data_IF_297177765846
#
_entry.id   IF_297177765846
#
_cell.length_a   1.000
_cell.length_b   1.000
_cell.length_c   1.000
_cell.angle_alpha   90.00
_cell.angle_beta   90.00
_cell.angle_gamma   90.00
#
_symmetry.space_group_name_H-M   'P 1'
#
loop_
_entity.id
_entity.type
_entity.pdbx_description
1 polymer ?
#
# COMPACT_ATOMS: atom_id res chain seq x y z
N UNK A 1 11.27 39.57 25.81
CA UNK A 1 11.03 39.44 26.77
C UNK A 1 10.96 40.73 28.05
N UNK A 2 10.20 41.01 29.08
CA UNK A 2 9.78 42.06 29.56
C UNK A 2 10.62 42.22 31.05
N UNK A 3 11.54 43.38 31.06
CA UNK A 3 12.17 43.68 33.05
C UNK A 3 11.48 42.93 33.71
N UNK A 4 10.14 42.82 33.53
CA UNK A 4 9.43 42.24 34.62
C UNK A 4 9.84 40.75 35.03
N UNK A 5 9.87 40.69 33.79
CA UNK A 5 10.27 38.92 33.79
C UNK A 5 11.30 38.10 33.80
N UNK A 6 12.39 39.64 33.85
CA UNK A 6 13.74 38.75 33.90
C UNK A 6 14.27 39.54 35.22
N UNK A 7 13.43 40.67 36.20
CA UNK A 7 13.72 40.53 37.28
C UNK A 7 13.14 39.19 38.01
N UNK A 8 11.99 38.72 37.76
CA UNK A 8 11.42 37.32 38.36
C UNK A 8 12.60 36.29 38.31
N UNK A 9 13.26 36.08 36.83
CA UNK A 9 13.94 34.60 36.83
C UNK A 9 15.04 35.26 37.60
N UNK A 10 15.43 36.34 37.95
CA UNK A 10 16.72 36.76 38.99
C UNK A 10 16.30 36.11 40.77
N UNK A 11 14.94 36.82 40.86
CA UNK A 11 14.67 36.55 41.79
C UNK A 11 14.65 34.77 42.39
N UNK A 12 14.17 34.19 41.31
CA UNK A 12 13.78 32.90 41.58
C UNK A 12 15.32 31.94 41.46
N UNK A 13 16.20 32.77 40.56
CA UNK A 13 17.18 31.77 40.89
C UNK A 13 18.04 32.23 42.20
N UNK A 14 18.04 33.32 42.85
CA UNK A 14 17.96 33.62 44.40
C UNK A 14 17.59 32.72 45.21
N UNK A 15 16.59 32.68 45.39
CA UNK A 15 15.67 31.56 46.07
C UNK A 15 16.20 29.73 45.61
N UNK A 16 16.57 30.11 44.55
CA UNK A 16 16.69 28.12 44.25
C UNK A 16 18.38 28.16 45.23
N UNK A 17 19.11 29.11 45.10
CA UNK A 17 20.52 29.48 45.72
C UNK A 17 20.41 29.34 47.34
N UNK A 18 19.53 30.13 47.60
CA UNK A 18 19.35 30.27 49.18
C UNK A 18 18.52 28.51 49.90
N UNK A 19 17.71 28.16 48.94
CA UNK A 19 17.11 26.62 49.15
C UNK A 19 18.37 25.55 49.54
N UNK A 20 19.49 25.55 48.53
CA UNK A 20 20.53 25.22 48.27
C UNK A 20 21.28 25.02 49.75
N UNK A 21 21.66 26.42 50.02
CA UNK A 21 22.63 26.38 51.23
C UNK A 21 21.95 26.22 52.61
N UNK A 22 20.46 25.70 52.38
CA UNK A 22 19.71 25.28 53.83
C UNK A 22 19.02 26.73 54.36
N UNK A 23 18.70 28.04 53.82
CA UNK A 23 18.62 29.43 54.20
C UNK A 23 17.45 29.53 53.97
N UNK A 24 16.85 28.59 53.38
CA UNK A 24 14.99 28.81 52.88
C UNK A 24 14.92 27.64 52.73
N UNK A 25 13.95 26.81 53.47
CA UNK A 25 13.46 25.41 53.50
C UNK A 25 12.48 24.75 51.90
N UNK A 26 12.84 24.02 51.78
CA UNK A 26 12.18 23.30 50.11
C UNK A 26 10.79 22.78 50.93
N UNK A 27 9.88 23.15 49.90
CA UNK A 27 8.71 22.07 50.27
C UNK A 27 8.97 20.78 49.16
N UNK A 28 8.96 19.50 49.73
CA UNK A 28 8.55 18.47 48.83
C UNK A 28 7.34 17.81 48.85
N UNK A 29 7.14 18.17 47.70
CA UNK A 29 5.29 17.36 47.77
C UNK A 29 5.65 15.85 46.92
N UNK A 30 6.27 14.70 47.36
CA UNK A 30 6.58 13.64 47.22
C UNK A 30 5.50 12.50 46.09
N UNK A 31 4.43 13.11 46.62
CA UNK A 31 3.14 13.06 45.54
C UNK A 31 3.14 13.39 44.61
N UNK A 32 3.04 14.35 44.02
CA UNK A 32 3.19 15.37 42.84
C UNK A 32 4.65 14.92 42.11
N UNK A 33 5.96 14.20 42.80
CA UNK A 33 6.91 14.24 42.23
C UNK A 33 7.16 12.69 41.19
N UNK A 34 6.40 11.90 41.86
CA UNK A 34 5.39 10.73 41.70
C UNK A 34 4.86 10.50 40.73
N UNK A 35 3.89 11.36 40.74
CA UNK A 35 2.55 11.42 39.26
C UNK A 35 3.81 12.38 38.01
N UNK A 36 4.63 13.12 38.31
CA UNK A 36 5.15 13.61 37.20
C UNK A 36 6.00 12.98 36.72
N UNK A 37 6.70 11.53 37.35
CA UNK A 37 7.87 10.81 36.66
C UNK A 37 7.30 10.23 35.61
N UNK A 38 5.53 9.41 36.24
CA UNK A 38 5.07 8.55 35.65
C UNK A 38 4.17 9.25 34.15
N UNK A 39 3.68 10.65 34.58
CA UNK A 39 3.49 11.14 32.84
C UNK A 39 4.85 11.17 32.20
N UNK A 40 6.09 12.18 32.93
CA UNK A 40 7.29 11.63 31.55
C UNK A 40 7.44 10.23 31.15
N UNK A 41 7.48 9.55 31.60
CA UNK A 41 7.46 7.87 31.35
C UNK A 41 6.50 7.80 30.36
N UNK A 42 5.24 7.60 30.06
CA UNK A 42 4.42 7.95 29.72
C UNK A 42 4.31 8.55 28.77
N UNK A 43 4.74 10.04 28.06
CA UNK A 43 4.93 11.23 27.65
C UNK A 43 6.32 10.57 26.43
N UNK A 44 7.15 10.16 26.95
CA UNK A 44 8.17 9.35 26.61
C UNK A 44 8.08 8.37 25.23
N UNK A 45 7.06 7.34 26.17
CA UNK A 45 7.00 6.15 25.33
C UNK A 45 5.91 6.30 24.21
N UNK A 46 4.73 7.53 24.47
CA UNK A 46 3.96 8.14 23.57
C UNK A 46 4.56 8.53 22.36
N UNK A 47 5.70 9.68 22.50
CA UNK A 47 6.62 10.04 21.59
C UNK A 47 7.23 9.13 20.81
N UNK A 48 7.68 8.25 21.75
CA UNK A 48 8.44 6.80 20.50
C UNK A 48 7.61 6.38 19.74
N UNK A 49 6.63 5.79 20.66
CA UNK A 49 5.52 5.09 19.72
C UNK A 49 4.95 5.51 18.68
N UNK A 50 4.96 7.38 18.52
CA UNK A 50 4.27 7.81 17.25
C UNK A 50 5.17 8.39 16.40
N UNK A 51 6.47 8.34 16.52
CA UNK A 51 7.38 8.70 15.66
C UNK A 51 7.64 6.94 14.87
N UNK A 52 7.70 5.67 15.55
CA UNK A 52 7.82 4.75 15.01
C UNK A 52 6.53 4.19 14.06
N UNK A 53 5.31 5.12 14.62
CA UNK A 53 3.91 4.40 13.85
C UNK A 53 4.09 5.36 11.92
N UNK A 54 4.46 6.86 12.29
CA UNK A 54 4.95 7.66 11.19
C UNK A 54 6.16 6.54 10.34
N UNK A 55 6.95 6.20 11.15
CA UNK A 55 8.10 5.55 10.33
C UNK A 55 7.28 3.98 9.48
N UNK A 56 6.88 3.31 9.99
CA UNK A 56 5.27 2.80 9.12
C UNK A 56 4.44 2.94 8.45
N UNK A 57 4.24 4.00 8.43
CA UNK A 57 3.27 4.95 7.41
C UNK A 57 3.96 5.39 6.45
N UNK A 58 5.05 5.52 6.29
CA UNK A 58 5.72 5.96 5.38
C UNK A 58 6.87 4.67 4.66
N UNK A 59 7.09 3.64 5.51
CA UNK A 59 7.13 2.33 4.49
C UNK A 59 6.22 1.86 4.25
N UNK A 60 4.73 1.59 4.65
CA UNK A 60 3.86 1.33 3.67
C UNK A 60 3.51 2.63 2.63
N UNK A 61 3.82 3.80 2.27
CA UNK A 61 3.77 4.51 1.13
C UNK A 61 4.88 4.55 0.38
N UNK A 62 5.94 4.19 0.84
CA UNK A 62 7.28 3.54 -0.15
C UNK A 62 6.55 2.12 -0.90
N UNK A 63 5.98 1.02 -0.11
CA UNK A 63 5.90 0.03 -1.07
C UNK A 63 4.41 0.14 -1.97
N UNK A 64 3.49 1.11 -1.75
CA UNK A 64 2.44 1.80 -2.30
C UNK A 64 3.09 2.07 -3.71
N UNK A 65 4.02 2.73 -3.18
CA UNK A 65 4.52 4.12 -4.41
C UNK A 65 5.64 2.78 -5.34
N UNK A 66 5.79 1.80 -4.52
CA UNK A 66 6.54 0.74 -5.45
C UNK A 66 5.88 -0.75 -6.02
N UNK A 67 4.30 -0.72 -5.57
CA UNK A 67 3.24 -1.38 -6.02
C UNK A 67 3.04 -0.52 -7.26
N UNK A 68 2.89 0.48 -6.97
CA UNK A 68 2.16 1.32 -8.26
C UNK A 68 3.37 1.41 -9.39
N UNK A 69 4.39 1.57 -9.01
CA UNK A 69 5.35 1.66 -10.77
C UNK A 69 5.51 0.16 -11.14
N UNK A 70 5.22 -0.59 -10.44
CA UNK A 70 5.05 -2.09 -11.28
C UNK A 70 3.71 -1.87 -12.11
N UNK A 71 2.45 -1.75 -11.48
CA UNK A 71 1.75 -1.81 -11.93
C UNK A 71 1.33 -0.89 -13.49
N UNK A 72 1.84 0.56 -13.03
CA UNK A 72 2.08 1.01 -14.33
C UNK A 72 3.51 0.36 -15.30
N UNK A 73 4.27 -0.57 -14.66
CA UNK A 73 5.41 -1.32 -15.46
C UNK A 73 4.41 -2.38 -16.41
N UNK A 74 3.67 -3.19 -16.08
CA UNK A 74 2.40 -4.08 -16.25
C UNK A 74 1.70 -3.55 -17.51
N UNK A 75 1.53 -2.06 -16.79
CA UNK A 75 0.44 -1.44 -17.88
C UNK A 75 1.31 -0.73 -18.78
N UNK A 76 2.63 -0.78 -18.80
CA UNK A 76 3.80 -0.35 -20.03
C UNK A 76 3.56 -1.39 -20.92
N UNK A 77 3.29 -2.75 -20.44
CA UNK A 77 3.48 -3.72 -20.92
C UNK A 77 1.63 -4.22 -22.10
N UNK A 78 0.58 -3.75 -21.04
CA UNK A 78 -0.33 -4.09 -21.00
C UNK A 78 -1.79 -2.94 -21.04
N UNK A 79 -1.57 -1.86 -21.10
CA UNK A 79 -1.93 -0.89 -21.05
C UNK A 79 -2.02 -0.23 -22.27
N UNK A 80 -3.20 0.36 -23.14
CA UNK A 80 -3.25 0.94 -24.05
C UNK A 80 -1.99 1.57 -24.79
N UNK A 81 -1.39 1.97 -23.87
CA UNK A 81 -0.01 2.40 -24.21
C UNK A 81 1.08 2.11 -24.27
N UNK A 82 0.96 0.84 -23.46
CA UNK A 82 2.26 -0.19 -23.36
C UNK A 82 2.72 -1.45 -24.82
N UNK A 83 2.17 -1.36 -25.31
CA UNK A 83 1.74 -2.46 -26.65
C UNK A 83 2.22 -2.42 -27.64
N UNK A 84 3.12 -2.80 -28.21
CA UNK A 84 3.28 -3.30 -29.01
C UNK A 84 2.72 -4.86 -29.14
N UNK A 85 1.88 -4.99 -28.16
CA UNK A 85 1.30 -6.70 -28.13
C UNK A 85 -0.41 -6.18 -28.18
N UNK A 86 -1.03 -5.47 -27.44
CA UNK A 86 -2.45 -4.73 -27.66
C UNK A 86 -2.42 -4.12 -28.95
N UNK A 87 -1.47 -3.76 -29.47
CA UNK A 87 -1.11 -3.19 -31.26
C UNK A 87 -1.12 -4.41 -31.74
N UNK A 88 -0.32 -5.39 -31.40
CA UNK A 88 -0.16 -6.50 -32.38
C UNK A 88 -1.64 -7.52 -31.88
N UNK A 89 -2.52 -7.35 -30.97
CA UNK A 89 -3.68 -8.37 -31.37
C UNK A 89 -4.65 -7.45 -31.97
N UNK A 90 -5.17 -6.24 -31.49
CA UNK A 90 -5.76 -5.19 -32.80
C UNK A 90 -5.13 -5.46 -34.43
N UNK A 91 -3.79 -5.53 -34.90
CA UNK A 91 -2.93 -5.47 -35.72
C UNK A 91 -3.95 -7.10 -36.46
N UNK A 92 -3.63 -7.93 -35.24
CA UNK A 92 -3.84 -9.23 -35.94
C UNK A 92 -5.19 -9.21 -36.33
N UNK A 93 -6.65 -8.78 -35.17
CA UNK A 93 -7.65 -8.97 -35.93
C UNK A 93 -7.89 -8.00 -36.92
N UNK A 94 -6.81 -7.22 -37.16
CA UNK A 94 -7.17 -6.49 -38.65
C UNK A 94 -6.33 -7.09 -39.53
N UNK A 95 -5.92 -7.96 -39.82
CA UNK A 95 -5.33 -8.57 -40.85
C UNK A 95 -5.87 -9.85 -41.00
N UNK A 96 -6.58 -10.05 -39.62
CA UNK A 96 -7.70 -11.33 -39.88
C UNK A 96 -8.70 -10.51 -41.01
N UNK A 97 -8.93 -9.80 -40.42
CA UNK A 97 -10.09 -9.04 -41.29
C UNK A 97 -9.75 -8.97 -43.23
N UNK A 98 -8.45 -8.77 -42.69
CA UNK A 98 -7.77 -8.22 -44.52
C UNK A 98 -8.04 -9.81 -44.98
N UNK A 99 -7.70 -10.82 -44.45
CA UNK A 99 -7.29 -12.28 -45.01
C UNK A 99 -8.88 -12.64 -45.76
N UNK A 100 -9.76 -12.11 -44.44
CA UNK A 100 -11.41 -12.84 -44.75
C UNK A 100 -12.23 -12.26 -45.78
N UNK A 101 -12.16 -10.49 -46.00
CA UNK A 101 -11.99 -10.01 -46.78
C UNK A 101 -11.56 -10.15 -48.49
N UNK A 102 -10.28 -10.51 -48.45
CA UNK A 102 -9.27 -11.23 -49.31
C UNK A 102 -9.95 -12.29 -50.05
N UNK A 103 -9.99 -13.83 -49.07
CA UNK A 103 -10.63 -14.80 -49.46
C UNK A 103 -12.47 -14.75 -49.94
N UNK A 104 -12.57 -14.13 -49.28
CA UNK A 104 -13.85 -13.93 -49.97
C UNK A 104 -14.25 -13.22 -51.43
N UNK A 105 -13.44 -12.61 -51.65
CA UNK A 105 -13.20 -12.13 -52.99
C UNK A 105 -12.81 -12.54 -53.93
N UNK A 106 -11.39 -13.88 -53.95
CA UNK A 106 -11.14 -15.11 -54.26
C UNK A 106 -12.32 -15.89 -54.72
N UNK A 107 -13.45 -16.18 -53.35
CA UNK A 107 -14.49 -16.81 -53.76
C UNK A 107 -15.48 -16.86 -54.86
N UNK A 108 -15.71 -15.03 -54.54
CA UNK A 108 -16.87 -14.61 -55.71
C UNK A 108 -16.13 -14.58 -57.43
N UNK A 109 -14.61 -14.25 -57.29
CA UNK A 109 -14.28 -14.40 -58.54
C UNK A 109 -13.84 -16.05 -59.23
N UNK A 110 -14.09 -16.99 -58.29
CA UNK A 110 -14.02 -18.61 -58.40
C UNK A 110 -15.43 -18.77 -59.44
N UNK A 111 -16.30 -18.11 -57.86
CA UNK A 111 -17.38 -18.55 -58.70
C UNK A 111 -18.03 -18.03 -60.15
N UNK A 112 -17.70 -16.32 -60.06
CA UNK A 112 -18.13 -15.87 -61.66
C UNK A 112 -16.94 -15.23 -62.23
N UNK A 113 -16.51 -15.92 -62.68
CA UNK A 113 -14.88 -15.86 -63.36
C UNK A 113 -14.69 -14.02 -64.33
N UNK A 114 -14.11 -13.46 -63.96
CA UNK A 114 -14.21 -12.15 -64.67
C UNK A 114 -13.45 -11.93 -66.35
N UNK A 115 -13.99 -11.02 -66.93
CA UNK A 115 -13.27 -11.32 -68.51
C UNK A 115 -11.90 -11.19 -68.39
N UNK A 116 -10.89 -10.66 -67.52
CA UNK A 116 -9.50 -10.77 -67.18
C UNK A 116 -9.15 -11.89 -66.61
N UNK A 117 -8.62 -12.87 -67.44
CA UNK A 117 -7.84 -13.87 -66.99
C UNK A 117 -6.99 -13.80 -65.76
N UNK A 118 -6.21 -12.34 -65.86
CA UNK A 118 -5.29 -12.65 -64.81
C UNK A 118 -5.32 -11.55 -63.56
N UNK A 119 -7.23 -11.66 -63.47
CA UNK A 119 -7.79 -11.45 -61.74
C UNK A 119 -8.29 -12.04 -61.48
N UNK A 120 -8.04 -13.63 -61.12
CA UNK A 120 -8.29 -14.73 -60.74
C UNK A 120 -7.11 -14.88 -60.01
N UNK A 121 -6.06 -14.90 -60.56
CA UNK A 121 -4.65 -15.26 -59.73
C UNK A 121 -4.00 -14.65 -59.43
N UNK A 122 -4.40 -13.28 -59.44
CA UNK A 122 -3.77 -11.94 -58.97
C UNK A 122 -4.15 -12.03 -57.43
N UNK A 123 -5.44 -12.01 -57.11
CA UNK A 123 -5.99 -11.82 -56.49
C UNK A 123 -5.99 -13.60 -55.39
N UNK A 124 -5.68 -14.29 -55.45
CA UNK A 124 -5.44 -15.70 -54.74
C UNK A 124 -3.96 -14.98 -54.32
N UNK A 125 -3.19 -14.71 -55.30
CA UNK A 125 -1.50 -14.22 -54.42
C UNK A 125 -1.91 -13.44 -53.81
N UNK A 126 -2.57 -11.93 -53.76
CA UNK A 126 -2.79 -11.49 -52.79
C UNK A 126 -3.19 -11.75 -51.58
N UNK A 127 -4.05 -13.00 -51.59
CA UNK A 127 -4.68 -13.63 -50.58
C UNK A 127 -3.75 -14.40 -49.31
N UNK A 128 -2.68 -14.89 -50.51
CA UNK A 128 -1.61 -15.66 -49.49
C UNK A 128 -0.87 -14.87 -48.84
N UNK A 129 -0.07 -13.94 -49.64
CA UNK A 129 0.53 -12.58 -48.97
C UNK A 129 -0.15 -11.94 -47.56
N UNK A 130 -1.62 -11.71 -48.00
CA UNK A 130 -2.69 -11.39 -46.51
C UNK A 130 -2.67 -12.59 -45.26
N UNK A 131 -2.49 -13.73 -46.11
CA UNK A 131 -2.77 -14.91 -45.06
C UNK A 131 -1.65 -15.26 -44.45
N UNK A 132 -0.30 -14.64 -45.27
CA UNK A 132 1.20 -15.33 -44.31
C UNK A 132 1.04 -13.99 -43.43
N UNK A 133 0.56 -12.75 -43.60
CA UNK A 133 0.46 -11.46 -42.75
C UNK A 133 -0.13 -12.08 -41.42
N UNK A 134 -0.96 -12.62 -40.99
CA UNK A 134 -1.87 -12.77 -40.34
C UNK A 134 -1.55 -13.91 -39.22
N UNK A 135 -0.91 -14.93 -40.13
CA UNK A 135 -0.41 -16.59 -39.20
C UNK A 135 1.07 -15.73 -38.55
N UNK A 136 1.72 -15.24 -39.27
CA UNK A 136 3.16 -14.90 -38.42
C UNK A 136 2.40 -14.59 -37.34
N UNK A 137 1.75 -13.05 -37.36
CA UNK A 137 0.93 -12.45 -36.24
C UNK A 137 0.71 -13.32 -35.40
N UNK A 138 -0.33 -14.40 -35.55
CA UNK A 138 -0.99 -15.55 -34.83
C UNK A 138 -0.25 -16.63 -34.20
N UNK A 139 1.09 -16.71 -34.93
CA UNK A 139 1.91 -17.98 -34.20
C UNK A 139 2.75 -17.07 -33.15
N UNK A 140 2.95 -15.91 -33.49
CA UNK A 140 3.64 -15.20 -32.61
C UNK A 140 2.96 -14.83 -30.89
N UNK A 141 1.75 -14.52 -30.98
CA UNK A 141 0.74 -14.14 -30.17
C UNK A 141 0.51 -15.16 -29.39
N UNK A 142 -0.26 -16.62 -30.37
CA UNK A 142 0.25 -17.65 -29.78
C UNK A 142 0.65 -18.30 -28.68
N UNK A 143 1.97 -18.02 -29.28
CA UNK A 143 3.41 -18.29 -28.31
C UNK A 143 3.26 -17.31 -27.21
N UNK A 144 3.24 -16.10 -27.03
CA UNK A 144 4.13 -15.02 -26.22
C UNK A 144 2.97 -14.75 -24.87
N UNK A 145 1.58 -15.22 -25.53
CA UNK A 145 0.44 -14.85 -24.60
C UNK A 145 0.48 -15.78 -23.29
N UNK A 146 0.67 -17.16 -23.66
CA UNK A 146 0.42 -17.86 -22.25
C UNK A 146 2.02 -17.96 -21.51
N UNK A 147 3.36 -17.62 -22.24
CA UNK A 147 4.51 -17.53 -21.09
C UNK A 147 4.26 -16.46 -20.41
N UNK A 148 3.83 -15.30 -21.13
CA UNK A 148 3.54 -14.08 -20.22
C UNK A 148 2.69 -14.21 -18.79
N UNK A 149 1.40 -15.26 -19.13
CA UNK A 149 0.61 -15.04 -18.08
C UNK A 149 1.23 -16.33 -16.72
N UNK A 150 2.11 -16.98 -17.70
CA UNK A 150 2.71 -17.99 -16.37
C UNK A 150 3.35 -16.61 -15.38
N UNK A 151 4.17 -15.69 -16.29
CA UNK A 151 4.83 -14.97 -14.88
C UNK A 151 4.33 -14.33 -14.02
N UNK A 152 2.95 -14.45 -14.30
CA UNK A 152 2.22 -14.21 -12.66
C UNK A 152 2.50 -14.59 -11.63
N UNK A 153 2.65 -16.00 -11.43
CA UNK A 153 3.00 -16.58 -10.55
C UNK A 153 4.67 -16.20 -9.67
N UNK A 154 5.53 -16.40 -10.50
CA UNK A 154 6.75 -16.13 -9.81
C UNK A 154 6.74 -14.36 -9.44
N UNK A 155 5.72 -13.50 -9.92
CA UNK A 155 6.08 -12.04 -9.54
C UNK A 155 4.79 -11.89 -8.00
N UNK A 156 3.84 -12.75 -8.43
CA UNK A 156 2.95 -12.06 -7.56
C UNK A 156 2.71 -12.61 -6.47
N UNK A 157 3.02 -13.98 -6.40
CA UNK A 157 3.67 -14.93 -5.17
C UNK A 157 4.10 -14.89 -3.81
N UNK A 158 5.70 -14.15 -4.32
CA UNK A 158 6.70 -13.75 -3.52
C UNK A 158 6.34 -12.04 -3.00
N UNK A 159 5.86 -11.62 -4.02
CA UNK A 159 5.53 -10.11 -3.61
C UNK A 159 4.53 -9.74 -2.57
N UNK A 160 3.18 -11.03 -2.40
CA UNK A 160 2.92 -11.16 -1.76
C UNK A 160 2.72 -11.72 -0.28
N UNK A 161 3.64 -12.55 -0.29
CA UNK A 161 4.70 -13.23 0.60
C UNK A 161 4.89 -11.99 1.42
N UNK A 162 6.04 -11.11 0.72
CA UNK A 162 6.68 -10.11 1.15
C UNK A 162 5.68 -9.55 2.02
N UNK A 163 4.63 -8.84 1.28
CA UNK A 163 3.17 -8.01 2.13
C UNK A 163 2.55 -8.75 3.39
N UNK A 164 2.75 -9.84 3.69
CA UNK A 164 2.08 -10.76 4.30
C UNK A 164 3.25 -10.67 5.83
N UNK A 165 4.35 -10.81 5.04
CA UNK A 165 5.63 -10.64 6.06
C UNK A 165 5.81 -9.27 6.74
N UNK A 166 5.99 -8.65 6.15
CA UNK A 166 5.96 -7.44 6.78
C UNK A 166 4.64 -6.77 8.10
N UNK A 167 3.60 -6.86 7.29
CA UNK A 167 2.54 -7.16 7.92
C UNK A 167 2.86 -7.36 9.05
N UNK A 168 2.67 -9.11 9.53
CA UNK A 168 2.63 -10.00 10.58
C UNK A 168 4.56 -8.99 11.09
N UNK A 169 5.57 -9.09 10.65
CA UNK A 169 6.13 -8.33 11.49
C UNK A 169 6.01 -7.05 12.43
N UNK A 170 5.43 -5.94 11.61
CA UNK A 170 4.81 -4.63 12.39
C UNK A 170 4.37 -4.84 13.39
N UNK A 171 3.04 -5.66 13.27
CA UNK A 171 1.98 -6.47 14.32
C UNK A 171 2.46 -6.76 15.35
N UNK A 172 3.67 -7.88 15.41
CA UNK A 172 4.69 -8.48 15.96
C UNK A 172 5.12 -7.74 17.10
N UNK A 173 5.76 -6.59 17.09
CA UNK A 173 6.64 -5.61 17.32
C UNK A 173 5.91 -4.69 17.83
N UNK A 174 4.77 -4.08 17.31
CA UNK A 174 3.62 -3.19 18.06
C UNK A 174 3.18 -3.57 19.20
N UNK A 175 2.72 -5.10 19.17
CA UNK A 175 2.55 -5.88 20.23
C UNK A 175 3.07 -6.05 21.38
N UNK A 176 4.51 -6.29 20.75
CA UNK A 176 5.37 -6.68 21.83
C UNK A 176 5.90 -5.04 22.87
N UNK A 177 5.54 -4.21 21.78
CA UNK A 177 6.25 -2.71 22.60
C UNK A 177 4.74 -2.12 23.42
N UNK A 178 3.77 -2.47 23.08
CA UNK A 178 2.73 -2.15 23.71
C UNK A 178 2.43 -2.96 25.08
N UNK A 179 2.66 -3.93 24.99
CA UNK A 179 2.92 -4.87 26.64
C UNK A 179 4.14 -4.49 27.32
N UNK A 180 5.33 -4.02 26.76
CA UNK A 180 6.18 -3.07 27.89
C UNK A 180 5.84 -2.08 28.71
N UNK A 181 4.64 -1.31 27.78
CA UNK A 181 4.07 0.07 28.66
C UNK A 181 3.19 -0.49 29.45
N UNK A 182 3.06 -2.00 29.83
CA UNK A 182 1.98 -2.41 30.93
C UNK A 182 3.24 -2.38 32.53
N UNK A 183 4.37 -2.62 32.34
CA UNK A 183 4.98 -2.14 33.38
C UNK A 183 4.99 -1.26 34.28
N UNK A 184 4.59 0.05 33.47
CA UNK A 184 4.80 1.27 33.57
C UNK A 184 3.32 1.58 34.31
N UNK A 185 1.63 0.68 34.48
CA UNK A 185 0.90 0.81 34.49
C UNK A 185 0.96 0.67 36.73
N UNK A 186 -0.24 1.28 37.40
CA UNK A 186 -0.16 1.02 38.57
C UNK A 186 -0.72 -1.08 38.60
N UNK A 187 -0.20 -1.19 39.93
CA UNK A 187 -0.19 -2.47 40.57
C UNK A 187 -1.77 -3.02 40.25
N UNK A 188 -3.16 -2.11 40.24
CA UNK A 188 -4.26 -2.42 40.78
C UNK A 188 -4.37 -2.86 38.38
N UNK A 189 -4.18 -1.70 38.24
CA UNK A 189 -4.29 -2.18 36.61
C UNK A 189 -3.67 -3.29 36.27
N UNK A 190 -2.47 -3.27 36.33
CA UNK A 190 -1.76 -4.41 36.15
C UNK A 190 -2.84 -6.24 36.24
N UNK A 191 -3.32 -6.31 37.35
CA UNK A 191 -4.11 -7.31 37.83
C UNK A 191 -5.34 -6.87 37.22
N UNK A 192 -5.58 -6.31 36.97
CA UNK A 192 -7.07 -5.89 36.20
C UNK A 192 -6.56 -6.17 34.77
N UNK A 193 -5.75 -6.06 34.39
CA UNK A 193 -5.49 -6.50 32.74
C UNK A 193 -4.82 -7.65 32.82
N UNK A 194 -4.27 -8.67 33.71
CA UNK A 194 -4.39 -9.95 33.54
C UNK A 194 -5.20 -10.64 33.57
N UNK A 195 -5.99 -10.69 34.74
CA UNK A 195 -7.19 -11.08 34.99
C UNK A 195 -8.67 -10.98 33.88
N UNK A 196 -8.07 -10.35 32.73
CA UNK A 196 -9.03 -9.92 31.47
C UNK A 196 -9.89 -8.67 31.74
N UNK A 197 -9.96 -8.34 32.28
CA UNK A 197 -11.12 -7.49 33.13
C UNK A 197 -10.82 -6.01 32.37
N UNK A 198 -10.08 -5.65 31.74
CA UNK A 198 -9.26 -4.30 31.17
C UNK A 198 -10.33 -4.62 29.40
N UNK A 199 -9.95 -5.49 29.31
CA UNK A 199 -10.15 -5.98 27.71
C UNK A 199 -12.14 -6.20 27.87
N UNK A 200 -12.71 -6.62 28.86
CA UNK A 200 -14.24 -6.28 29.06
C UNK A 200 -14.59 -4.92 28.90
N UNK A 201 -13.84 -3.98 29.76
CA UNK A 201 -14.45 -2.74 29.94
C UNK A 201 -13.60 -2.49 28.29
N UNK A 202 -13.15 -2.60 27.00
CA UNK A 202 -12.66 -2.24 26.14
C UNK A 202 -13.94 -2.80 25.27
N UNK A 203 -14.64 -3.75 25.31
CA UNK A 203 -15.59 -4.15 24.60
C UNK A 203 -16.58 -3.40 24.60
N UNK A 204 -16.88 -3.05 26.07
CA UNK A 204 -17.98 -2.90 26.49
C UNK A 204 -17.80 -0.93 25.51
N UNK A 205 -16.97 -0.24 25.87
CA UNK A 205 -16.41 1.22 25.57
C UNK A 205 -17.19 0.85 23.94
N UNK A 206 -16.50 -0.01 23.46
CA UNK A 206 -16.89 -0.35 21.75
C UNK A 206 -17.92 -0.46 21.23
N UNK A 207 -18.57 -1.36 22.18
CA UNK A 207 -19.84 -1.13 22.14
C UNK A 207 -21.03 0.15 22.37
N UNK A 208 -20.32 1.13 23.74
CA UNK A 208 -21.18 2.05 23.66
C UNK A 208 -21.10 2.97 22.35
N UNK A 209 -19.74 2.90 21.69
CA UNK A 209 -19.38 3.82 20.63
C UNK A 209 -20.37 3.09 19.65
N UNK A 210 -20.59 1.99 18.89
CA UNK A 210 -21.31 1.18 18.00
C UNK A 210 -22.89 1.81 18.18
N UNK A 211 -23.03 1.88 19.81
CA UNK A 211 -24.37 2.16 20.08
C UNK A 211 -24.46 3.75 19.73
N UNK A 212 -23.81 4.45 20.05
CA UNK A 212 -23.75 5.92 19.61
C UNK A 212 -23.39 6.25 18.40
N UNK A 213 -23.68 5.54 17.43
CA UNK A 213 -24.03 5.83 15.52
C UNK A 213 -24.98 6.33 15.62
N UNK A 214 -24.86 7.79 15.71
CA UNK A 214 -25.79 8.56 14.74
C UNK A 214 -25.73 8.49 13.45
N UNK A 215 -24.35 7.56 12.85
CA UNK A 215 -24.87 7.28 11.34
C UNK A 215 -25.72 6.05 11.27
N UNK A 216 -26.88 6.34 11.32
CA UNK A 216 -28.36 5.36 10.40
C UNK A 216 -27.18 4.49 9.15
N UNK A 217 -27.59 3.35 9.37
CA UNK A 217 -27.41 2.72 7.79
C UNK A 217 -28.19 3.94 6.98
N UNK A 218 -27.57 3.62 5.66
CA UNK A 218 -27.77 3.74 4.30
C UNK A 218 -26.29 2.66 3.60
#
# INVERSE_FOLDING_TARGET
MSWAGFKKNVNRATTQVMMKTGHVEKTSDRDYEVEERRYRTMEAAANKLQREAKGYLDSLRAMTASQMRIAETIDAFYGDAGTKDGVSIKKRNHKLLDYDAMRAKVKKLAEKPDKDVNKLPRAEKDTEMAKAAYDALNEQLFTELPQLIDLRVPYLDPSFEALVKIQLRFCAEAYSRMAQVQQYLDADTREQYAQGHLDSRVEQVLQEIRDLSIAGTV
#
